data_IF_316305190208
#
_entry.id   IF_316305190208
#
_cell.length_a   1.000
_cell.length_b   1.000
_cell.length_c   1.000
_cell.angle_alpha   90.00
_cell.angle_beta   90.00
_cell.angle_gamma   90.00
#
_symmetry.space_group_name_H-M   'P 1'
#
loop_
_entity.id
_entity.type
_entity.pdbx_description
1 polymer ?
#
# COMPACT_ATOMS: atom_id res chain seq x y z
N UNK A 1 25.13 -13.89 8.08
CA UNK A 1 24.37 -13.23 7.30
C UNK A 1 23.10 -14.11 7.87
N UNK A 2 22.12 -13.59 7.71
CA UNK A 2 20.39 -13.74 8.31
C UNK A 2 19.94 -13.80 6.73
N UNK A 3 19.69 -15.59 6.47
CA UNK A 3 18.90 -15.41 5.70
C UNK A 3 17.61 -14.95 5.66
N UNK A 4 16.71 -14.52 5.22
CA UNK A 4 15.39 -13.71 4.55
C UNK A 4 14.58 -14.91 4.91
N UNK A 5 13.61 -14.55 6.13
CA UNK A 5 12.55 -16.07 5.81
C UNK A 5 10.86 -15.19 5.35
N UNK A 6 11.25 -15.76 4.33
CA UNK A 6 10.65 -15.79 2.95
C UNK A 6 9.50 -17.29 3.42
N UNK A 7 8.22 -16.72 2.93
CA UNK A 7 7.16 -17.43 3.79
C UNK A 7 6.11 -16.66 2.42
N UNK A 8 5.00 -18.06 1.50
CA UNK A 8 4.13 -17.57 1.28
C UNK A 8 2.93 -17.03 2.12
N UNK A 9 1.58 -16.61 2.04
CA UNK A 9 0.36 -15.90 2.49
C UNK A 9 0.44 -16.89 3.70
N UNK A 10 -0.26 -18.06 3.25
CA UNK A 10 -0.86 -19.54 3.71
C UNK A 10 0.38 -20.04 5.04
N UNK A 11 1.27 -20.10 4.53
CA UNK A 11 2.74 -20.22 5.65
C UNK A 11 3.20 -19.36 6.39
N UNK A 12 2.65 -18.27 6.14
CA UNK A 12 3.00 -17.70 7.49
C UNK A 12 1.61 -17.53 8.55
N UNK A 13 0.44 -17.66 7.48
CA UNK A 13 -0.54 -17.67 8.65
C UNK A 13 -0.26 -18.88 9.32
N UNK A 14 0.26 -20.16 8.95
CA UNK A 14 0.03 -21.37 9.98
C UNK A 14 1.59 -20.99 10.45
N UNK A 15 2.56 -20.56 10.14
CA UNK A 15 3.75 -20.31 11.24
C UNK A 15 3.36 -19.20 12.35
N UNK A 16 2.51 -18.58 12.25
CA UNK A 16 2.20 -17.31 13.19
C UNK A 16 1.07 -18.33 13.99
N UNK A 17 -0.09 -19.38 14.08
CA UNK A 17 -0.34 -19.82 14.48
C UNK A 17 -0.05 -20.64 15.02
N UNK A 18 1.06 -21.92 14.59
CA UNK A 18 2.33 -22.78 15.42
C UNK A 18 2.63 -21.82 16.78
N UNK A 19 3.19 -20.50 16.46
CA UNK A 19 3.65 -19.54 17.50
C UNK A 19 2.79 -19.27 18.72
N UNK A 20 1.48 -19.08 18.18
CA UNK A 20 0.18 -18.26 19.44
C UNK A 20 -0.99 -19.19 18.27
N UNK A 21 -1.45 -20.15 18.85
CA UNK A 21 -2.65 -20.98 19.28
C UNK A 21 -3.75 -19.82 19.20
N UNK A 22 -3.85 -18.74 19.63
CA UNK A 22 -5.16 -18.32 19.73
C UNK A 22 -5.04 -16.77 19.08
N UNK A 23 -3.95 -16.82 18.12
CA UNK A 23 -4.14 -15.47 17.16
C UNK A 23 -5.47 -15.90 16.42
N UNK A 24 -5.61 -14.47 16.11
CA UNK A 24 -7.20 -14.60 15.59
C UNK A 24 -6.52 -13.91 13.95
N UNK A 25 -5.57 -13.82 13.55
CA UNK A 25 -4.52 -13.45 12.23
C UNK A 25 -5.16 -14.28 11.11
N UNK A 26 -5.96 -14.55 10.30
CA UNK A 26 -6.19 -15.45 9.08
C UNK A 26 -5.47 -15.17 7.97
N UNK A 27 -5.30 -15.94 7.23
CA UNK A 27 -4.81 -15.77 5.86
C UNK A 27 -5.68 -14.67 5.21
N UNK A 28 -6.64 -14.21 5.16
CA UNK A 28 -6.90 -13.43 3.96
C UNK A 28 -6.90 -12.13 5.16
N UNK A 29 -6.80 -11.81 6.11
CA UNK A 29 -6.20 -10.37 7.33
C UNK A 29 -4.37 -10.29 6.47
N UNK A 30 -3.88 -11.23 6.14
CA UNK A 30 -2.32 -11.54 5.93
C UNK A 30 -2.19 -10.50 4.45
N UNK A 31 -2.69 -11.29 3.59
CA UNK A 31 -3.61 -11.41 2.58
C UNK A 31 -3.29 -9.56 2.15
N UNK A 32 -4.51 -9.33 2.79
CA UNK A 32 -5.68 -7.73 2.33
C UNK A 32 -4.23 -7.02 3.22
N UNK A 33 -2.94 -6.70 4.38
CA UNK A 33 -2.01 -6.11 4.43
C UNK A 33 -1.30 -6.19 3.43
N UNK A 34 -0.94 -7.24 2.62
CA UNK A 34 -0.01 -6.96 1.27
C UNK A 34 -0.61 -6.19 0.11
N UNK A 35 -2.00 -6.49 -0.30
CA UNK A 35 -2.48 -6.12 -1.21
C UNK A 35 -2.45 -4.26 -1.16
N UNK A 36 -2.99 -4.63 0.45
CA UNK A 36 -2.98 -2.71 1.09
C UNK A 36 -1.94 -1.35 1.13
N UNK A 37 -0.45 -3.16 0.53
CA UNK A 37 0.89 -2.14 0.56
C UNK A 37 1.46 -2.10 1.89
N UNK A 38 0.83 -2.28 2.83
CA UNK A 38 1.59 -2.03 4.28
C UNK A 38 2.74 -3.37 4.46
N UNK A 39 2.23 -4.24 3.97
CA UNK A 39 4.05 -5.15 4.39
C UNK A 39 4.01 -5.93 2.20
N UNK A 40 5.52 -5.27 2.72
CA UNK A 40 6.43 -5.72 1.35
C UNK A 40 6.53 -7.14 0.89
N UNK A 41 6.08 -7.25 -0.30
CA UNK A 41 5.64 -8.70 -0.97
C UNK A 41 6.29 -8.86 -2.04
N UNK A 42 6.80 -9.92 -2.49
CA UNK A 42 7.28 -10.06 -3.89
C UNK A 42 5.89 -10.79 -4.91
N UNK A 43 6.13 -11.37 -5.77
CA UNK A 43 4.81 -11.95 -6.58
C UNK A 43 5.91 -12.95 -7.16
N UNK A 44 5.27 -14.39 -6.81
CA UNK A 44 5.95 -15.51 -7.21
C UNK A 44 5.16 -16.56 -7.81
N UNK A 45 4.53 -15.77 -9.23
CA UNK A 45 3.49 -16.20 -10.11
C UNK A 45 2.42 -16.13 -9.21
N UNK A 46 1.50 -17.01 -9.47
CA UNK A 46 0.19 -16.55 -8.46
C UNK A 46 0.18 -16.48 -6.69
N UNK A 47 1.15 -16.60 -6.46
CA UNK A 47 1.81 -16.53 -4.61
C UNK A 47 2.04 -15.01 -4.81
N UNK A 48 1.81 -14.73 -2.98
CA UNK A 48 2.44 -13.54 -2.80
C UNK A 48 3.32 -14.42 -1.68
N UNK A 49 4.90 -13.99 -1.61
CA UNK A 49 6.05 -14.32 -0.65
C UNK A 49 6.48 -13.31 0.08
N UNK A 50 6.11 -13.16 1.23
CA UNK A 50 6.31 -11.88 2.26
C UNK A 50 7.25 -12.06 3.05
N UNK A 51 8.73 -11.53 3.76
CA UNK A 51 9.21 -11.89 4.35
C UNK A 51 8.34 -11.64 6.31
N UNK A 52 8.65 -13.08 6.63
CA UNK A 52 7.83 -13.03 7.86
C UNK A 52 8.59 -12.06 9.14
N UNK A 53 9.68 -11.63 9.00
CA UNK A 53 10.28 -10.93 10.34
C UNK A 53 9.08 -9.57 9.80
N UNK A 54 9.21 -8.88 8.52
CA UNK A 54 8.29 -7.22 8.08
C UNK A 54 6.89 -7.88 8.71
N UNK A 55 6.37 -9.15 8.71
CA UNK A 55 4.83 -9.22 9.23
C UNK A 55 4.95 -8.84 10.68
N UNK A 56 6.05 -9.77 11.54
CA UNK A 56 6.30 -9.73 12.87
C UNK A 56 6.33 -7.97 13.35
N UNK A 57 7.01 -7.81 13.21
CA UNK A 57 7.54 -6.25 12.84
C UNK A 57 6.25 -5.43 13.01
N UNK A 58 5.32 -5.07 11.91
CA UNK A 58 4.24 -4.48 11.16
C UNK A 58 3.11 -4.82 12.29
N UNK A 59 3.16 -5.61 13.23
CA UNK A 59 2.38 -6.44 14.21
C UNK A 59 2.72 -5.77 15.73
N UNK A 60 3.53 -5.94 15.51
CA UNK A 60 3.77 -4.80 16.68
C UNK A 60 4.04 -3.61 16.86
N UNK A 61 4.05 -2.90 15.60
CA UNK A 61 3.90 -1.40 15.43
C UNK A 61 2.98 -1.19 14.31
N UNK A 62 1.45 -1.79 14.88
CA UNK A 62 0.51 -1.07 13.89
C UNK A 62 0.16 -0.08 13.34
N UNK A 63 0.87 1.43 14.10
CA UNK A 63 0.47 2.68 13.51
C UNK A 63 1.87 2.79 13.32
N UNK A 64 2.23 2.77 11.82
CA UNK A 64 3.04 3.18 11.40
C UNK A 64 2.72 4.97 11.27
N UNK A 65 2.82 5.94 11.49
CA UNK A 65 2.31 7.17 11.31
C UNK A 65 2.56 7.37 9.79
N UNK A 66 1.16 7.36 8.39
CA UNK A 66 1.79 7.52 7.29
C UNK A 66 2.82 9.49 7.29
N UNK A 67 4.22 9.27 7.11
CA UNK A 67 4.96 10.57 7.23
C UNK A 67 4.10 10.82 5.47
N UNK A 68 3.64 12.38 6.02
CA UNK A 68 2.92 12.82 4.39
C UNK A 68 3.80 12.67 3.71
N UNK A 69 3.80 12.27 2.35
CA UNK A 69 4.14 11.76 1.52
C UNK A 69 4.76 13.60 0.66
N UNK A 70 5.88 13.90 1.05
CA UNK A 70 6.05 14.96 0.45
C UNK A 70 5.85 15.12 -0.75
N UNK A 71 4.49 16.02 -1.22
CA UNK A 71 3.83 16.00 -2.67
C UNK A 71 5.27 17.21 -3.25
N UNK A 72 6.16 16.15 -3.60
CA UNK A 72 6.94 16.29 -5.07
C UNK A 72 6.08 17.49 -6.09
N UNK A 73 6.02 18.83 -5.67
CA UNK A 73 4.83 19.44 -6.91
C UNK A 73 5.24 18.87 -8.28
N UNK A 74 4.24 17.87 -8.33
CA UNK A 74 4.46 17.19 -10.02
C UNK A 74 4.02 18.84 -10.85
N UNK A 75 4.95 19.07 -12.13
CA UNK A 75 4.95 20.30 -12.49
C UNK A 75 3.56 20.26 -13.23
N UNK A 76 2.98 21.43 -12.96
CA UNK A 76 1.38 22.16 -13.54
C UNK A 76 0.88 21.04 -14.11
N UNK A 77 0.44 20.08 -14.82
CA UNK A 77 -0.75 19.50 -15.30
C UNK A 77 -2.45 20.33 -15.42
N UNK A 78 -2.41 20.70 -14.53
CA UNK A 78 -3.74 22.19 -14.56
C UNK A 78 -3.53 22.76 -15.73
N UNK A 79 -4.18 22.56 -17.13
CA UNK A 79 -4.01 23.50 -18.11
C UNK A 79 -5.45 24.42 -17.51
N UNK A 80 -4.61 25.79 -17.42
CA UNK A 80 -5.33 26.88 -16.52
C UNK A 80 -6.73 26.91 -17.02
N UNK A 81 -7.64 27.65 -16.57
CA UNK A 81 -8.85 27.45 -16.51
C UNK A 81 -9.52 28.84 -17.55
N UNK A 82 -8.49 28.93 -18.79
CA UNK A 82 -8.53 30.47 -19.60
C UNK A 82 -9.62 30.37 -20.63
N UNK A 83 -9.32 29.26 -20.95
CA UNK A 83 -10.32 28.35 -22.31
C UNK A 83 -11.86 29.18 -22.25
N UNK A 84 -11.95 28.38 -21.54
CA UNK A 84 -13.50 28.60 -21.06
C UNK A 84 -14.29 30.02 -20.72
N UNK A 85 -13.25 31.19 -19.93
CA UNK A 85 -13.24 32.33 -19.97
C UNK A 85 -12.98 33.17 -21.74
N UNK A 86 -12.01 32.75 -22.30
CA UNK A 86 -11.64 33.54 -23.29
C UNK A 86 -13.34 33.20 -24.54
N UNK A 87 -13.42 31.82 -24.51
CA UNK A 87 -14.58 31.26 -25.26
C UNK A 87 -15.89 32.50 -24.86
N UNK A 88 -16.27 32.48 -23.42
CA UNK A 88 -17.13 33.20 -23.14
C UNK A 88 -17.40 34.77 -23.79
N UNK A 89 -16.06 35.26 -23.24
CA UNK A 89 -15.88 36.77 -24.03
C UNK A 89 -15.99 36.83 -25.47
N UNK A 90 -15.46 35.76 -26.31
CA UNK A 90 -15.82 36.13 -27.86
C UNK A 90 -16.85 35.67 -28.08
N UNK A 91 -17.93 34.79 -27.80
CA UNK A 91 -19.28 34.55 -27.62
C UNK A 91 -20.40 35.77 -26.91
N UNK A 92 -19.09 36.75 -26.59
CA UNK A 92 -20.10 37.85 -26.00
C UNK A 92 -20.98 37.61 -24.74
N UNK A 93 -20.80 36.53 -24.30
CA UNK A 93 -21.65 36.22 -22.52
C UNK A 93 -20.95 36.63 -21.60
N UNK A 94 -19.92 37.09 -21.96
CA UNK A 94 -18.95 37.86 -20.44
C UNK A 94 -18.27 39.11 -20.73
N UNK A 95 -18.15 40.42 -20.67
CA UNK A 95 -17.49 41.85 -20.80
C UNK A 95 -15.94 41.33 -20.76
#
# INVERSE_FOLDING_TARGET
MNIPRMRTVPEASAELKALDEHTALTQCAIRRLVLDGKIKSVKAGRKHLINFDDLLEYLLNPFQEETPEEETPAAVTHISTDRMTEFKRNIGRIK
#
